data_IF_193469313731
#
_entry.id   IF_193469313731
#
_cell.length_a   1.000
_cell.length_b   1.000
_cell.length_c   1.000
_cell.angle_alpha   90.00
_cell.angle_beta   90.00
_cell.angle_gamma   90.00
#
_symmetry.space_group_name_H-M   'P 1'
#
loop_
_entity.id
_entity.type
_entity.pdbx_description
1 polymer ?
#
# COMPACT_ATOMS: atom_id res chain seq x y z
N UNK A 1 -9.15 -25.70 -16.08
CA UNK A 1 -8.75 -25.74 -14.29
C UNK A 1 -7.04 -26.43 -14.28
N UNK A 2 -6.74 -27.09 -14.97
CA UNK A 2 -5.02 -27.60 -14.88
C UNK A 2 -4.27 -26.10 -14.90
N UNK A 3 -4.18 -25.29 -15.96
CA UNK A 3 -3.48 -23.89 -15.91
C UNK A 3 -3.41 -23.06 -14.58
N UNK A 4 -4.79 -22.65 -14.06
CA UNK A 4 -4.73 -22.04 -12.88
C UNK A 4 -3.97 -22.61 -11.77
N UNK A 5 -4.09 -24.27 -11.70
CA UNK A 5 -3.04 -25.30 -10.94
C UNK A 5 -1.80 -24.48 -10.85
N UNK A 6 -1.29 -24.88 -12.48
CA UNK A 6 0.15 -25.29 -13.09
C UNK A 6 0.77 -22.94 -12.43
N UNK A 7 0.07 -22.05 -12.81
CA UNK A 7 0.64 -20.91 -12.32
C UNK A 7 0.90 -20.97 -10.56
N UNK A 8 -0.23 -21.09 -9.82
CA UNK A 8 0.09 -20.93 -8.39
C UNK A 8 0.82 -22.19 -7.64
N UNK A 9 1.42 -23.32 -8.55
CA UNK A 9 2.39 -24.44 -8.02
C UNK A 9 3.52 -24.19 -8.76
N UNK A 10 3.54 -23.58 -9.36
CA UNK A 10 4.84 -23.35 -9.72
C UNK A 10 5.72 -22.66 -9.87
N UNK A 11 7.09 -22.25 -9.60
CA UNK A 11 8.04 -21.64 -9.02
C UNK A 11 7.99 -20.05 -10.20
N UNK A 12 7.80 -20.34 -11.37
CA UNK A 12 7.72 -19.52 -12.64
C UNK A 12 6.66 -18.60 -12.21
N UNK A 13 5.52 -19.51 -11.96
CA UNK A 13 3.84 -18.77 -12.01
C UNK A 13 3.72 -17.93 -10.75
N UNK A 14 4.40 -18.33 -9.58
CA UNK A 14 3.91 -17.51 -8.34
C UNK A 14 5.14 -16.46 -8.54
N UNK A 15 6.74 -16.05 -9.12
CA UNK A 15 7.69 -15.28 -9.45
C UNK A 15 6.65 -14.58 -10.61
N UNK A 16 5.79 -14.57 -11.68
CA UNK A 16 5.43 -14.07 -12.42
C UNK A 16 4.22 -13.21 -11.72
N UNK A 17 3.33 -13.89 -10.77
CA UNK A 17 2.61 -13.35 -10.30
C UNK A 17 2.67 -12.32 -9.13
N UNK A 18 3.73 -12.81 -8.28
CA UNK A 18 4.64 -11.46 -7.43
C UNK A 18 4.87 -10.69 -8.63
N UNK A 19 5.57 -10.46 -9.47
CA UNK A 19 6.18 -8.99 -10.39
C UNK A 19 4.80 -8.47 -11.09
N UNK A 20 3.55 -9.18 -11.38
CA UNK A 20 2.03 -8.60 -11.92
C UNK A 20 1.87 -7.73 -10.74
N UNK A 21 1.43 -8.30 -9.73
CA UNK A 21 0.91 -7.87 -8.68
C UNK A 21 1.79 -6.86 -7.65
N UNK A 22 3.00 -6.75 -8.17
CA UNK A 22 4.38 -5.57 -7.59
C UNK A 22 3.88 -4.74 -8.51
N UNK A 23 4.02 -4.74 -9.70
CA UNK A 23 3.91 -3.52 -10.78
C UNK A 23 2.51 -3.05 -10.75
N UNK A 24 1.23 -3.63 -10.50
CA UNK A 24 -0.11 -3.08 -10.49
C UNK A 24 -0.10 -2.16 -9.36
N UNK A 25 0.92 -2.49 -7.67
CA UNK A 25 0.94 -1.67 -6.40
C UNK A 25 1.59 -0.38 -6.91
N UNK A 26 2.67 -0.36 -8.08
CA UNK A 26 3.30 0.51 -8.19
C UNK A 26 2.37 1.84 -9.18
N UNK A 27 1.83 1.34 -9.83
CA UNK A 27 1.12 1.72 -10.65
C UNK A 27 -0.12 2.94 -9.93
N UNK A 28 -0.44 2.22 -8.81
CA UNK A 28 -1.34 2.45 -7.72
C UNK A 28 -0.72 3.99 -6.85
N UNK A 29 0.44 3.02 -6.37
CA UNK A 29 1.54 4.58 -5.88
C UNK A 29 1.58 5.83 -6.80
N UNK A 30 1.63 5.66 -7.84
CA UNK A 30 1.57 6.90 -8.87
C UNK A 30 0.21 7.68 -8.86
N UNK A 31 -0.67 7.22 -9.39
CA UNK A 31 -2.02 7.68 -8.88
C UNK A 31 -2.40 8.41 -7.58
N UNK A 32 -1.86 7.84 -6.90
CA UNK A 32 -2.27 8.09 -4.92
C UNK A 32 -1.47 9.41 -5.03
N UNK A 33 -0.11 8.83 -5.64
CA UNK A 33 0.78 10.06 -5.45
C UNK A 33 0.26 11.30 -5.90
N UNK A 34 0.03 11.51 -7.33
CA UNK A 34 -0.15 12.44 -8.06
C UNK A 34 -1.53 13.20 -7.60
N UNK A 35 -2.51 11.95 -6.66
CA UNK A 35 -3.81 12.55 -6.04
C UNK A 35 -3.69 13.54 -4.93
N UNK A 36 -2.98 13.08 -4.24
CA UNK A 36 -2.19 13.67 -2.84
C UNK A 36 -1.46 15.10 -3.19
N UNK A 37 -0.57 15.44 -4.20
CA UNK A 37 0.41 16.10 -4.52
C UNK A 37 -0.64 17.51 -4.75
N UNK A 38 -2.07 17.27 -4.96
CA UNK A 38 -3.41 18.74 -4.96
C UNK A 38 -2.90 19.05 -3.71
N UNK A 39 -2.93 18.46 -2.61
CA UNK A 39 -2.49 19.40 -0.97
C UNK A 39 -1.74 20.67 -1.46
N UNK A 40 -0.40 20.64 -2.34
CA UNK A 40 0.05 21.68 -2.98
C UNK A 40 -0.71 22.98 -3.61
N UNK A 41 -1.82 21.77 -4.14
CA UNK A 41 -2.63 23.20 -5.20
C UNK A 41 -3.36 24.22 -4.54
N UNK A 42 -3.60 23.62 -2.94
CA UNK A 42 -4.79 24.46 -1.94
C UNK A 42 -5.97 23.49 -1.53
N UNK A 43 -6.33 24.01 -0.72
CA UNK A 43 -7.62 23.39 -0.09
C UNK A 43 -8.95 22.94 -0.52
N UNK A 44 -8.89 23.70 -1.75
CA UNK A 44 -10.22 23.90 -2.88
C UNK A 44 -9.80 22.50 -3.91
N UNK A 45 -8.42 22.51 -4.31
CA UNK A 45 -8.04 21.28 -4.94
C UNK A 45 -8.50 19.87 -4.74
N UNK A 46 -8.18 19.76 -3.37
CA UNK A 46 -8.00 18.72 -2.80
C UNK A 46 -8.76 18.21 -2.25
N UNK A 47 -9.86 19.14 -1.69
CA UNK A 47 -11.21 18.81 -0.95
C UNK A 47 -12.28 18.59 -2.56
N UNK A 48 -12.30 19.09 -3.91
CA UNK A 48 -12.59 18.81 -5.04
C UNK A 48 -12.29 17.81 -5.78
N UNK A 49 -11.20 17.16 -5.70
CA UNK A 49 -11.07 15.71 -5.78
C UNK A 49 -11.02 14.71 -4.79
N UNK A 50 -11.23 14.76 -4.24
CA UNK A 50 -11.78 14.07 -2.76
C UNK A 50 -13.35 13.85 -2.82
N UNK A 51 -14.08 14.70 -3.03
CA UNK A 51 -15.74 14.89 -3.61
C UNK A 51 -15.67 14.17 -5.09
N UNK A 52 -15.01 14.58 -5.73
CA UNK A 52 -15.37 13.66 -7.10
C UNK A 52 -14.65 12.14 -6.96
N UNK A 53 -13.70 11.66 -6.50
CA UNK A 53 -13.45 10.70 -6.59
C UNK A 53 -14.79 9.63 -5.39
N UNK A 54 -14.96 9.98 -4.12
CA UNK A 54 -16.30 9.86 -3.85
C UNK A 54 -17.60 10.05 -5.10
N UNK A 55 -17.87 10.58 -5.94
CA UNK A 55 -18.86 10.53 -6.77
C UNK A 55 -18.98 9.31 -7.85
N UNK A 56 -17.53 8.97 -8.12
CA UNK A 56 -17.82 7.64 -8.66
C UNK A 56 -18.43 6.80 -8.43
N UNK A 57 -19.10 6.44 -7.12
CA UNK A 57 -19.78 5.73 -6.20
C UNK A 57 -19.21 4.66 -6.39
N UNK A 58 -20.10 3.10 -7.16
CA UNK A 58 -19.41 1.55 -7.38
C UNK A 58 -18.11 1.58 -7.84
N UNK A 59 -17.67 2.22 -9.04
CA UNK A 59 -16.05 2.44 -9.05
C UNK A 59 -14.84 2.73 -8.05
N UNK A 60 -15.92 3.19 -7.26
CA UNK A 60 -14.68 3.08 -6.43
C UNK A 60 -14.54 2.07 -4.94
N UNK A 61 -15.24 1.74 -5.01
CA UNK A 61 -15.30 0.48 -4.00
C UNK A 61 -15.05 -0.86 -4.67
N UNK A 62 -14.99 -0.45 -6.20
CA UNK A 62 -14.28 -1.86 -7.13
C UNK A 62 -12.67 -1.37 -6.81
N UNK A 63 -12.08 -0.26 -7.06
CA UNK A 63 -11.12 -0.09 -6.82
C UNK A 63 -10.71 -0.35 -5.73
N UNK A 64 -10.83 0.29 -4.51
CA UNK A 64 -10.62 -0.38 -3.11
C UNK A 64 -10.63 -1.84 -2.77
N UNK A 65 -11.58 -2.82 -3.10
CA UNK A 65 -11.64 -4.18 -2.86
C UNK A 65 -10.65 -4.86 -3.65
N UNK A 66 -10.28 -4.54 -5.03
CA UNK A 66 -9.62 -4.88 -6.00
C UNK A 66 -8.20 -4.77 -5.50
N UNK A 67 -7.73 -3.17 -5.02
CA UNK A 67 -6.82 -2.89 -4.52
C UNK A 67 -5.97 -3.78 -3.23
N UNK A 68 -7.35 -4.34 -2.02
CA UNK A 68 -6.92 -4.51 -1.27
C UNK A 68 -6.38 -6.19 -1.73
N UNK A 69 -7.44 -6.56 -2.30
CA UNK A 69 -7.58 -8.15 -2.85
C UNK A 69 -5.85 -8.60 -3.58
N UNK A 70 -5.63 -7.55 -4.47
CA UNK A 70 -3.99 -7.74 -4.77
C UNK A 70 -2.92 -7.34 -4.32
N UNK A 71 -3.01 -6.69 -2.85
CA UNK A 71 -1.92 -6.32 -2.22
C UNK A 71 -1.98 -7.88 -0.77
N UNK A 72 -2.97 -8.28 -0.60
CA UNK A 72 -3.50 -9.87 0.22
C UNK A 72 -2.73 -10.56 -0.79
N UNK A 73 -3.06 -11.14 -2.17
CA UNK A 73 -2.45 -11.93 -3.26
C UNK A 73 -0.65 -11.46 -2.85
N UNK A 74 -0.54 -10.44 -3.05
CA UNK A 74 1.04 -10.20 -3.30
C UNK A 74 2.20 -10.65 -1.88
N UNK A 75 1.33 -10.23 -0.61
CA UNK A 75 2.06 -10.37 0.44
C UNK A 75 2.19 -12.13 0.50
N UNK A 76 0.79 -12.70 0.38
CA UNK A 76 0.75 -14.41 0.54
C UNK A 76 2.09 -14.76 -0.51
N UNK A 77 2.09 -14.11 -1.63
CA UNK A 77 3.11 -14.40 -2.72
C UNK A 77 4.32 -14.22 -1.99
N UNK A 78 4.90 -13.42 -1.87
CA UNK A 78 6.16 -12.60 -0.78
C UNK A 78 6.67 -13.72 0.17
N UNK A 79 5.55 -13.86 0.70
CA UNK A 79 5.69 -15.14 2.04
C UNK A 79 5.72 -16.23 1.49
N UNK A 80 5.11 -16.78 0.97
CA UNK A 80 5.35 -17.76 0.45
C UNK A 80 6.28 -18.38 -0.03
N UNK A 81 6.83 -17.42 -1.08
CA UNK A 81 8.48 -17.47 -1.93
C UNK A 81 9.21 -17.64 -0.86
N UNK A 82 9.67 -16.50 0.42
CA UNK A 82 10.43 -16.34 0.93
C UNK A 82 10.71 -17.69 1.85
N UNK A 83 9.55 -18.22 2.44
CA UNK A 83 9.59 -19.71 3.00
C UNK A 83 10.40 -20.72 2.52
N UNK A 84 9.86 -20.60 0.85
CA UNK A 84 10.47 -21.82 0.05
C UNK A 84 12.00 -21.46 0.04
N UNK A 85 12.51 -20.06 -0.23
CA UNK A 85 13.85 -19.64 -0.39
C UNK A 85 14.59 -19.95 0.99
N UNK A 86 13.80 -19.65 2.16
CA UNK A 86 14.84 -20.82 3.40
C UNK A 86 14.61 -22.10 3.45
N UNK A 87 13.62 -22.30 2.72
CA UNK A 87 13.72 -24.18 2.74
C UNK A 87 14.67 -25.10 2.19
N UNK A 88 14.65 -24.34 1.32
CA UNK A 88 15.52 -24.40 0.23
C UNK A 88 17.43 -24.31 0.33
N UNK A 89 17.55 -24.01 1.96
CA UNK A 89 18.35 -23.46 1.85
C UNK A 89 18.70 -23.96 3.40
N UNK A 90 18.74 -25.34 4.16
CA UNK A 90 19.36 -25.88 5.00
C UNK A 90 20.50 -25.88 5.53
N UNK A 91 21.70 -25.35 4.68
CA UNK A 91 23.11 -25.31 5.19
C UNK A 91 22.95 -23.65 5.07
N UNK A 92 23.80 -22.86 5.98
CA UNK A 92 24.11 -21.48 5.46
C UNK A 92 25.57 -21.53 4.83
N UNK A 93 25.55 -20.45 3.86
CA UNK A 93 26.94 -20.27 2.83
C UNK A 93 28.03 -20.48 3.56
N UNK A 94 28.86 -20.92 3.34
CA UNK A 94 30.31 -21.11 4.01
C UNK A 94 31.57 -19.65 3.51
N UNK A 95 30.81 -19.33 2.59
CA UNK A 95 30.73 -17.77 2.11
C UNK A 95 29.88 -16.96 1.72
N UNK A 96 29.44 -15.75 2.00
CA UNK A 96 28.55 -15.05 1.82
C UNK A 96 28.66 -14.33 0.43
N UNK A 97 29.00 -15.20 -0.79
CA UNK A 97 29.19 -14.80 -1.80
C UNK A 97 27.98 -13.59 -2.25
N UNK A 98 27.63 -12.07 -1.64
CA UNK A 98 26.71 -11.90 -2.07
C UNK A 98 26.44 -10.78 -3.28
N UNK A 99 26.81 -11.50 -4.95
CA UNK A 99 27.12 -11.46 -5.76
C UNK A 99 25.59 -11.43 -6.45
N UNK A 100 24.57 -11.90 -6.15
CA UNK A 100 23.09 -12.44 -6.76
C UNK A 100 22.40 -11.89 -6.04
N UNK A 101 22.19 -10.76 -4.62
CA UNK A 101 21.05 -10.31 -3.90
C UNK A 101 21.61 -9.31 -3.60
N UNK A 102 20.59 -8.30 -3.96
CA UNK A 102 20.42 -6.54 -4.12
C UNK A 102 20.26 -6.62 -2.68
N UNK A 103 20.30 -5.18 -1.57
CA UNK A 103 19.92 -5.29 -0.40
C UNK A 103 18.70 -5.14 -0.44
N UNK A 104 17.65 -4.80 -1.42
CA UNK A 104 16.29 -4.34 -1.03
C UNK A 104 15.70 -5.98 -1.11
N UNK A 105 16.37 -6.94 -2.13
CA UNK A 105 16.03 -8.52 -1.58
C UNK A 105 16.34 -9.48 -0.33
N UNK A 106 17.40 -8.05 0.11
CA UNK A 106 17.88 -8.96 1.91
C UNK A 106 16.69 -8.28 2.43
N UNK A 107 16.50 -7.37 2.88
CA UNK A 107 15.34 -6.82 3.58
C UNK A 107 13.67 -6.98 3.29
N UNK A 108 13.65 -7.65 2.03
CA UNK A 108 12.13 -7.40 0.99
C UNK A 108 10.98 -7.89 2.51
N UNK A 109 10.92 -8.79 3.53
CA UNK A 109 10.30 -9.35 4.45
C UNK A 109 10.34 -7.84 5.68
N UNK A 110 11.55 -7.40 5.59
CA UNK A 110 11.15 -6.31 6.64
C UNK A 110 10.79 -5.43 6.60
N UNK A 111 10.86 -4.60 5.47
CA UNK A 111 10.11 -3.42 4.63
C UNK A 111 9.04 -4.11 3.93
N UNK A 112 8.51 -5.15 4.13
CA UNK A 112 7.37 -5.36 3.37
C UNK A 112 6.51 -5.33 5.18
N UNK A 113 6.85 -5.97 6.14
CA UNK A 113 6.19 -6.13 7.52
C UNK A 113 6.05 -4.66 7.67
N UNK A 114 7.20 -3.81 7.56
CA UNK A 114 7.03 -2.20 8.25
C UNK A 114 6.08 -1.68 7.01
N UNK A 115 6.13 -1.86 5.93
CA UNK A 115 4.91 -0.64 4.90
C UNK A 115 3.29 -1.81 5.15
N UNK A 116 3.32 -2.87 6.16
CA UNK A 116 2.30 -3.52 6.41
C UNK A 116 1.80 -2.55 7.56
N UNK A 117 2.67 -2.46 8.67
CA UNK A 117 1.74 -1.74 9.62
C UNK A 117 1.66 -0.24 9.24
N UNK A 118 2.46 0.45 8.10
CA UNK A 118 2.40 1.41 8.07
C UNK A 118 0.83 1.69 7.16
N UNK A 119 0.75 0.46 6.36
CA UNK A 119 -0.58 0.70 5.98
C UNK A 119 -1.78 0.61 6.44
N UNK A 120 -1.51 -0.48 7.54
CA UNK A 120 -2.94 -0.16 8.64
C UNK A 120 -3.25 1.29 9.25
N UNK A 121 -2.27 1.77 9.96
CA UNK A 121 -2.32 2.46 10.61
C UNK A 121 -2.82 4.21 9.62
N UNK A 122 -2.31 3.72 8.57
CA UNK A 122 -2.85 4.82 7.21
C UNK A 122 -4.37 4.54 6.96
N UNK A 123 -4.76 3.12 6.63
CA UNK A 123 -6.43 3.26 6.69
C UNK A 123 -7.02 3.60 7.59
N UNK A 124 -6.55 3.07 9.18
CA UNK A 124 -7.18 3.83 10.40
C UNK A 124 -7.38 5.32 10.56
N UNK A 125 -6.34 5.97 9.77
CA UNK A 125 -6.49 7.21 9.79
C UNK A 125 -6.83 7.94 8.70
N UNK A 126 -7.08 7.55 7.61
CA UNK A 126 -8.03 8.72 6.73
C UNK A 126 -8.59 7.72 6.09
N UNK A 127 -9.49 6.86 6.15
CA UNK A 127 -10.56 5.82 5.88
C UNK A 127 -11.82 5.63 6.58
N UNK A 128 -11.34 4.96 7.96
CA UNK A 128 -11.79 4.94 9.09
C UNK A 128 -12.17 5.98 10.67
N UNK A 129 -11.46 6.62 10.13
CA UNK A 129 -11.27 7.62 11.20
C UNK A 129 -10.63 7.49 12.57
N UNK A 130 -10.33 6.32 12.87
CA UNK A 130 -9.89 5.36 14.17
C UNK A 130 -9.25 6.10 14.78
N UNK A 131 -7.63 6.60 13.86
CA UNK A 131 -6.76 7.36 14.57
C UNK A 131 -7.04 8.67 15.54
N UNK A 132 -7.98 9.68 14.76
CA UNK A 132 -8.19 10.80 14.85
C UNK A 132 -9.48 11.21 14.49
N UNK A 133 -10.53 10.69 15.35
CA UNK A 133 -11.77 11.21 14.84
C UNK A 133 -12.17 12.69 14.54
N UNK A 134 -11.95 13.25 15.76
CA UNK A 134 -11.81 14.74 16.06
C UNK A 134 -11.63 15.31 14.59
N UNK A 135 -10.95 14.79 13.20
CA UNK A 135 -10.68 15.92 12.33
C UNK A 135 -11.08 14.76 10.88
N UNK A 136 -11.83 13.40 11.18
CA UNK A 136 -12.34 12.84 10.38
C UNK A 136 -13.68 13.56 10.00
N UNK A 137 -14.32 13.89 10.77
CA UNK A 137 -15.49 14.98 10.17
C UNK A 137 -15.54 16.21 10.09
N UNK A 138 -14.40 17.10 9.88
CA UNK A 138 -14.26 18.34 9.16
C UNK A 138 -15.26 18.49 8.32
N UNK A 139 -15.62 19.95 7.77
CA UNK A 139 -16.32 20.09 7.20
C UNK A 139 -16.04 21.55 6.73
N UNK A 140 -15.48 21.93 5.17
CA UNK A 140 -15.18 23.20 4.63
C UNK A 140 -16.46 24.12 4.58
N UNK A 141 -15.71 25.47 4.27
CA UNK A 141 -16.59 26.47 4.02
C UNK A 141 -17.99 26.40 3.12
N UNK A 142 -17.32 25.05 2.15
CA UNK A 142 -18.66 25.46 0.79
C UNK A 142 -19.53 23.78 1.98
N UNK A 143 -19.84 23.02 2.74
CA UNK A 143 -20.06 22.25 3.39
C UNK A 143 -19.64 20.69 2.87
N UNK A 144 -18.16 20.68 2.36
CA UNK A 144 -17.72 19.55 1.67
C UNK A 144 -16.77 18.97 3.20
N UNK A 145 -16.88 17.46 2.94
CA UNK A 145 -15.75 16.71 3.69
C UNK A 145 -14.34 17.21 3.51
N UNK A 146 -13.99 17.79 4.51
CA UNK A 146 -12.46 18.94 4.87
C UNK A 146 -11.18 17.37 4.65
N UNK A 147 -11.02 17.24 3.71
CA UNK A 147 -10.08 16.21 3.56
C UNK A 147 -8.56 17.01 3.76
N UNK A 148 -8.10 17.82 3.34
CA UNK A 148 -7.51 18.91 3.66
C UNK A 148 -6.99 19.33 4.94
N UNK A 149 -8.17 19.44 5.66
CA UNK A 149 -7.47 20.00 6.86
C UNK A 149 -7.31 18.91 7.90
N UNK A 150 -7.91 17.91 7.39
CA UNK A 150 -7.70 16.40 8.10
C UNK A 150 -6.56 15.90 7.74
N UNK A 151 -5.83 15.96 6.95
CA UNK A 151 -4.36 15.82 6.45
C UNK A 151 -3.65 16.82 6.83
N UNK A 152 -3.61 17.60 7.08
CA UNK A 152 -2.76 19.33 7.61
C UNK A 152 -2.62 19.08 8.92
N UNK A 153 -3.80 18.94 9.97
CA UNK A 153 -3.67 18.58 11.52
C UNK A 153 -3.29 17.78 12.07
N UNK A 154 -3.87 16.55 10.98
CA UNK A 154 -2.55 14.70 11.13
C UNK A 154 -1.24 15.26 11.59
N UNK A 155 -0.76 15.60 10.09
CA UNK A 155 0.44 16.18 10.22
C UNK A 155 0.87 16.96 11.10
N UNK A 156 0.49 17.70 11.56
CA UNK A 156 0.75 18.70 12.70
C UNK A 156 1.59 18.16 13.80
N UNK A 157 0.79 16.65 14.34
CA UNK A 157 1.44 16.10 15.46
C UNK A 157 3.10 15.23 14.57
N UNK A 158 3.96 16.06 15.54
CA UNK A 158 5.13 14.93 15.07
C UNK A 158 5.13 13.36 15.57
N UNK A 159 4.66 12.80 16.21
CA UNK A 159 4.36 11.35 15.99
C UNK A 159 3.90 10.58 15.13
N UNK A 160 2.71 11.43 14.54
CA UNK A 160 1.94 11.05 13.54
C UNK A 160 3.11 11.05 12.10
N UNK A 161 3.50 12.35 11.92
CA UNK A 161 4.64 12.38 10.66
C UNK A 161 5.43 11.44 10.99
N UNK A 162 5.77 11.41 11.76
CA UNK A 162 7.22 9.73 11.92
C UNK A 162 6.70 8.41 11.35
N UNK A 163 5.56 8.28 11.71
CA UNK A 163 4.69 6.87 10.82
C UNK A 163 4.99 6.92 9.40
N UNK A 164 4.86 7.97 8.96
CA UNK A 164 4.99 8.44 6.79
C UNK A 164 6.15 9.05 6.35
N UNK A 165 7.46 9.02 7.54
CA UNK A 165 8.88 9.05 7.10
C UNK A 165 9.93 7.64 7.31
#
# INVERSE_FOLDING_TARGET
>A
MIVFRKIFQSSIGRKTLMAVTGAALILFLFAHLSGNLLMFAGQDAMNNYAVSLREMGPLLWIARIGLLTIFVIHIGIGISLSIQNRRARPERYQYEKTIQASVASRFMIQTGLLLLFYLLYHLAHFTLGLAHEQYFHLVDTSGRHDVYSMVVLGFRQWYISLIYI
#
